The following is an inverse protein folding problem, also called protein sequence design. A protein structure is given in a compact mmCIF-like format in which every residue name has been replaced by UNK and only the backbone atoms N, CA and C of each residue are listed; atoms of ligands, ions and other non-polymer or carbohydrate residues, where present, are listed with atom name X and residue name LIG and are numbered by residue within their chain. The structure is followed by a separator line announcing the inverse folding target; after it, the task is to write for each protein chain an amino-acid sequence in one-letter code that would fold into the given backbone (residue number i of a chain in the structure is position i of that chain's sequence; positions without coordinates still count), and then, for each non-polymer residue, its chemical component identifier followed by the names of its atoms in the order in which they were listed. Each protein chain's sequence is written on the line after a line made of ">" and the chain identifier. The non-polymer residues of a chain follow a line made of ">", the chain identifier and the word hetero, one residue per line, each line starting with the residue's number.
data_IF_854582638314
#
_entry.id   IF_854582638314
#
_cell.length_a   1.000
_cell.length_b   1.000
_cell.length_c   1.000
_cell.angle_alpha   90.00
_cell.angle_beta   90.00
_cell.angle_gamma   90.00
#
_symmetry.space_group_name_H-M   'P 1'
#
loop_
_entity.id
_entity.type
_entity.pdbx_description
1 polymer ?
#
# COMPACT_ATOMS: atom_id res chain seq x y z
N UNK A 1 -9.52 0.17 15.96
CA UNK A 1 -7.99 1.29 15.64
C UNK A 1 -7.97 1.35 14.69
N UNK A 2 -8.39 2.18 13.39
CA UNK A 2 -7.94 2.37 11.84
C UNK A 2 -6.27 1.90 11.54
N UNK A 3 -5.83 0.77 11.22
CA UNK A 3 -4.62 1.15 10.81
C UNK A 3 -4.87 1.99 9.40
N UNK A 4 -3.73 2.46 9.34
CA UNK A 4 -3.03 3.26 8.35
C UNK A 4 -1.72 2.56 7.42
N UNK A 5 -1.86 2.63 6.20
CA UNK A 5 -0.91 2.59 5.33
C UNK A 5 -0.31 3.81 4.58
N UNK A 6 0.73 3.83 4.32
CA UNK A 6 1.74 4.59 3.77
C UNK A 6 2.48 3.87 2.62
N UNK A 7 2.29 4.20 1.48
CA UNK A 7 3.47 3.98 0.60
C UNK A 7 4.51 5.48 -0.02
N UNK A 8 5.78 5.37 -0.04
CA UNK A 8 6.84 5.86 -0.52
C UNK A 8 7.03 5.75 -1.95
N UNK A 9 6.52 6.84 -3.26
CA UNK A 9 6.91 5.87 -4.50
C UNK A 9 8.02 6.93 -4.43
N UNK A 10 9.33 6.26 -5.35
CA UNK A 10 11.08 6.45 -5.44
C UNK A 10 10.87 6.10 -6.61
N UNK A 11 11.28 6.89 -7.24
CA UNK A 11 11.97 6.73 -8.97
C UNK A 11 13.81 6.45 -8.66
N UNK A 12 14.05 5.26 -9.17
CA UNK A 12 15.46 4.82 -8.97
C UNK A 12 16.41 5.27 -10.10
N UNK A 13 17.46 5.01 -9.88
CA UNK A 13 18.52 5.48 -11.06
C UNK A 13 18.56 4.70 -12.11
N UNK A 14 17.77 3.14 -12.14
CA UNK A 14 17.56 2.31 -12.62
C UNK A 14 16.26 2.46 -13.68
N UNK A 15 15.94 3.22 -13.32
CA UNK A 15 14.25 3.88 -14.24
C UNK A 15 13.07 3.19 -13.56
N UNK A 16 13.28 2.14 -12.44
CA UNK A 16 12.15 0.84 -11.97
C UNK A 16 11.82 2.31 -11.03
N UNK A 17 10.21 2.51 -10.94
CA UNK A 17 9.64 2.70 -10.05
C UNK A 17 9.27 2.46 -9.03
N UNK A 18 9.87 2.55 -7.88
CA UNK A 18 9.76 1.58 -6.67
C UNK A 18 8.66 1.98 -5.58
N UNK A 19 8.04 0.89 -5.01
CA UNK A 19 6.92 1.62 -3.84
C UNK A 19 7.37 0.77 -2.67
N UNK A 20 8.14 1.78 -1.85
CA UNK A 20 8.15 1.37 -0.19
C UNK A 20 6.54 0.94 0.45
N UNK A 21 5.84 0.78 0.86
CA UNK A 21 4.96 0.45 1.63
C UNK A 21 4.49 0.07 3.27
N UNK A 22 4.56 1.12 4.37
CA UNK A 22 4.58 0.58 5.75
C UNK A 22 3.22 0.82 6.28
N UNK A 23 3.04 -0.02 7.22
CA UNK A 23 2.03 -0.54 7.86
C UNK A 23 1.47 -1.59 7.42
N UNK A 24 1.61 -2.28 6.23
CA UNK A 24 1.37 -3.59 5.92
C UNK A 24 1.32 -5.04 7.05
N UNK A 25 0.62 -5.97 6.71
CA UNK A 25 0.69 -7.04 8.36
C UNK A 25 1.96 -7.62 8.20
N UNK A 26 2.27 -8.06 9.24
CA UNK A 26 3.44 -8.91 9.72
C UNK A 26 3.53 -10.31 9.02
N UNK A 27 4.35 -10.88 8.05
CA UNK A 27 4.53 -12.05 7.24
C UNK A 27 3.77 -13.18 8.40
N UNK A 28 2.81 -13.79 7.63
CA UNK A 28 2.20 -14.90 8.27
C UNK A 28 0.93 -14.60 9.22
N UNK A 29 0.62 -12.89 9.19
CA UNK A 29 -0.56 -12.40 9.65
C UNK A 29 -1.72 -12.94 8.97
N UNK A 30 -2.72 -13.66 10.43
CA UNK A 30 -3.85 -14.33 10.19
C UNK A 30 -4.69 -13.19 9.53
N UNK A 31 -5.66 -13.02 8.88
CA UNK A 31 -6.93 -11.76 8.68
C UNK A 31 -7.80 -12.60 7.99
N UNK A 32 -8.94 -11.90 8.38
CA UNK A 32 -10.14 -12.63 8.12
C UNK A 32 -10.26 -12.03 6.53
N UNK A 33 -11.23 -12.81 5.84
CA UNK A 33 -12.07 -12.34 4.30
C UNK A 33 -12.06 -10.86 4.14
N UNK A 34 -12.79 -10.41 5.09
CA UNK A 34 -12.81 -8.96 4.97
C UNK A 34 -11.46 -8.06 4.92
N UNK A 35 -10.92 -8.13 6.13
CA UNK A 35 -9.22 -7.74 6.33
C UNK A 35 -9.14 -7.76 5.09
N UNK A 36 -8.83 -8.77 4.49
CA UNK A 36 -7.72 -9.44 3.24
C UNK A 36 -8.31 -8.93 2.36
N UNK A 37 -9.91 -8.56 1.30
CA UNK A 37 -10.13 -7.85 0.63
C UNK A 37 -10.05 -6.49 0.88
N UNK A 38 -9.93 -5.42 2.28
CA UNK A 38 -9.65 -4.39 1.98
C UNK A 38 -7.90 -4.19 2.05
N UNK A 39 -6.71 -4.75 2.66
CA UNK A 39 -6.03 -4.70 1.95
C UNK A 39 -5.33 -5.22 0.54
N UNK A 40 -6.13 -6.24 -0.34
CA UNK A 40 -5.82 -6.33 -1.61
C UNK A 40 -6.22 -4.83 -2.20
N UNK A 41 -7.08 -4.07 -2.01
CA UNK A 41 -7.85 -3.25 -2.27
C UNK A 41 -6.80 -2.04 -2.35
N UNK A 42 -6.48 -1.75 -1.07
CA UNK A 42 -4.81 -0.52 -0.63
C UNK A 42 -4.33 -0.87 -1.60
N UNK A 43 -3.74 -2.24 -1.68
CA UNK A 43 -2.47 -2.21 -2.54
C UNK A 43 -3.02 -2.00 -3.84
N UNK A 44 -4.11 -2.62 -4.78
CA UNK A 44 -4.01 -2.08 -6.17
C UNK A 44 -4.20 -0.47 -6.20
N UNK A 45 -4.85 0.01 -5.31
CA UNK A 45 -4.36 1.29 -5.49
C UNK A 45 -3.29 2.16 -5.24
N UNK A 46 -2.19 1.81 -4.40
CA UNK A 46 -0.67 1.74 -4.37
C UNK A 46 -0.61 1.84 -5.68
N UNK A 47 -0.11 0.10 -6.47
CA UNK A 47 -0.34 0.12 -7.94
C UNK A 47 0.04 0.95 -9.06
N UNK A 48 -1.52 0.94 -9.13
CA UNK A 48 -2.20 1.92 -9.97
C UNK A 48 -1.91 3.52 -9.70
N UNK A 49 -1.95 3.86 -8.53
CA UNK A 49 -0.83 5.36 -8.34
C UNK A 49 0.72 5.22 -8.71
N UNK A 50 1.06 4.25 -8.77
CA UNK A 50 2.56 4.05 -8.82
C UNK A 50 2.50 3.98 -10.64
N UNK A 51 1.81 3.65 -11.41
CA UNK A 51 1.72 3.06 -12.26
C UNK A 51 1.36 5.13 -13.16
N UNK A 52 0.48 5.60 -12.82
CA UNK A 52 0.32 7.08 -13.13
C UNK A 52 1.20 7.69 -12.86
N UNK A 53 2.31 7.42 -12.27
CA UNK A 53 3.63 8.38 -11.95
C UNK A 53 3.81 9.10 -10.49
N UNK A 54 2.79 8.71 -9.34
CA UNK A 54 2.42 9.01 -8.17
C UNK A 54 4.36 9.53 -7.43
N UNK A 55 4.57 10.76 -6.84
CA UNK A 55 5.99 10.50 -6.35
C UNK A 55 5.25 11.06 -4.65
N UNK A 56 6.14 11.08 -4.33
CA UNK A 56 6.24 11.34 -2.35
C UNK A 56 5.88 10.63 -1.84
N UNK A 57 5.26 10.61 -0.81
CA UNK A 57 4.69 9.51 0.91
C UNK A 57 3.00 10.45 0.20
N UNK A 58 2.06 9.13 0.20
CA UNK A 58 0.92 9.13 0.04
C UNK A 58 0.22 8.59 1.56
N UNK A 59 -0.76 8.66 1.98
CA UNK A 59 -1.42 7.84 2.80
C UNK A 59 -2.61 7.27 2.63
N UNK A 60 -2.69 6.26 2.63
CA UNK A 60 -4.30 4.84 2.69
C UNK A 60 -4.75 4.87 3.42
N UNK A 61 -6.18 5.04 3.25
CA UNK A 61 -7.33 4.64 4.20
C UNK A 61 -7.13 3.09 4.49
N UNK A 62 -7.14 2.32 5.47
CA UNK A 62 -7.46 1.02 5.86
C UNK A 62 -8.77 1.00 6.22
N UNK A 63 -9.61 0.89 5.90
CA UNK A 63 -10.99 0.76 6.59
C UNK A 63 -11.05 -0.74 7.75
N UNK A 64 -11.29 -0.39 8.57
CA UNK A 64 -11.25 -1.87 9.69
C UNK A 64 -12.43 -2.59 9.52
N UNK A 65 -12.43 -3.30 8.79
CA UNK A 65 -13.72 -4.52 9.37
C UNK A 65 -14.50 -4.44 10.60
#
# INVERSE_FOLDING_TARGET
>A
MSQKVRARFVVTIDERGLTFVKGLPARGALLTSGQLRDLARTLNQIANDADQGAKGEQTYPQEAA
#
